data_IF_526746107476
#
_entry.id   IF_526746107476
#
_cell.length_a   1.000
_cell.length_b   1.000
_cell.length_c   1.000
_cell.angle_alpha   90.00
_cell.angle_beta   90.00
_cell.angle_gamma   90.00
#
_symmetry.space_group_name_H-M   'P 1'
#
loop_
_entity.id
_entity.type
_entity.pdbx_description
1 polymer ?
#
# COMPACT_ATOMS: atom_id res chain seq x y z
N UNK A 1 10.12 -4.83 -9.84
CA UNK A 1 9.05 -6.27 -9.31
C UNK A 1 8.04 -6.18 -9.92
N UNK A 2 7.43 -7.47 -10.93
CA UNK A 2 5.95 -7.46 -11.53
C UNK A 2 4.84 -7.62 -11.08
N UNK A 3 3.75 -7.29 -11.61
CA UNK A 3 2.38 -6.92 -10.62
C UNK A 3 2.03 -8.57 -10.29
N UNK A 4 2.45 -9.61 -10.79
CA UNK A 4 2.30 -10.56 -10.12
C UNK A 4 3.31 -11.60 -8.80
N UNK A 5 4.69 -10.71 -8.94
CA UNK A 5 5.21 -11.11 -7.81
C UNK A 5 4.57 -10.07 -6.97
N UNK A 6 4.53 -8.54 -6.85
CA UNK A 6 3.55 -7.41 -6.30
C UNK A 6 2.20 -8.10 -5.36
N UNK A 7 1.68 -9.03 -6.11
CA UNK A 7 0.22 -9.56 -5.54
C UNK A 7 1.22 -10.41 -4.41
N UNK A 8 1.28 -11.27 -4.92
CA UNK A 8 1.98 -12.60 -3.98
C UNK A 8 2.61 -12.20 -2.84
N UNK A 9 3.64 -11.25 -2.94
CA UNK A 9 3.82 -10.65 -1.70
C UNK A 9 2.86 -10.07 -0.81
N UNK A 10 1.81 -8.99 -1.36
CA UNK A 10 1.17 -8.67 -0.81
C UNK A 10 0.00 -9.53 -0.09
N UNK A 11 -0.29 -10.85 -0.24
CA UNK A 11 -1.24 -11.70 0.17
C UNK A 11 0.16 -13.30 0.67
N UNK A 12 0.85 -12.70 0.70
CA UNK A 12 1.73 -13.19 1.77
C UNK A 12 1.41 -12.50 3.51
N UNK A 13 1.60 -11.52 3.28
CA UNK A 13 1.11 -10.76 5.16
C UNK A 13 -0.01 -11.46 5.28
N UNK A 14 -0.03 -11.72 6.59
CA UNK A 14 -1.31 -12.70 7.60
C UNK A 14 -2.23 -11.43 7.01
N UNK A 15 -3.54 -12.31 7.06
CA UNK A 15 -4.86 -11.47 7.43
C UNK A 15 -5.21 -10.91 5.97
N UNK A 16 -4.52 -10.55 5.03
CA UNK A 16 -4.72 -9.86 3.90
C UNK A 16 -5.47 -11.01 2.87
N UNK A 17 -6.34 -9.72 2.31
CA UNK A 17 -7.57 -10.42 1.48
C UNK A 17 -7.45 -9.07 0.41
N UNK A 18 -7.76 -9.27 -1.02
CA UNK A 18 -8.21 -9.15 -2.30
C UNK A 18 -9.14 -8.77 -2.59
N UNK A 19 -9.47 -7.62 -3.29
CA UNK A 19 -11.10 -7.15 -3.89
C UNK A 19 -10.77 -6.31 -5.25
N UNK A 20 -11.06 -6.45 -6.00
CA UNK A 20 -11.37 -5.68 -7.38
C UNK A 20 -12.10 -4.82 -7.44
N UNK A 21 -11.90 -3.43 -7.25
CA UNK A 21 -12.94 -2.31 -6.96
C UNK A 21 -12.75 -1.46 -8.22
N UNK A 22 -13.75 -0.31 -8.17
CA UNK A 22 -13.63 0.56 -9.55
C UNK A 22 -13.28 -0.03 -10.94
N UNK A 23 -13.76 -1.01 -11.73
CA UNK A 23 -13.15 -1.39 -12.75
C UNK A 23 -11.67 -2.20 -12.22
N UNK A 24 -10.82 -1.57 -12.33
CA UNK A 24 -9.15 -2.42 -12.54
C UNK A 24 -8.22 -2.22 -11.73
N UNK A 25 -9.11 -1.72 -10.23
CA UNK A 25 -8.11 -1.03 -9.31
C UNK A 25 -8.43 -2.44 -8.28
N UNK A 26 -7.27 -3.48 -8.17
CA UNK A 26 -6.98 -4.36 -6.82
C UNK A 26 -6.51 -3.55 -5.75
N UNK A 27 -7.37 -4.10 -5.17
CA UNK A 27 -6.80 -3.12 -3.76
C UNK A 27 -6.84 -4.55 -2.19
N UNK A 28 -5.68 -4.73 -1.65
CA UNK A 28 -5.45 -5.54 -0.98
C UNK A 28 -5.70 -4.73 0.88
N UNK A 29 -6.29 -5.53 1.26
CA UNK A 29 -6.86 -5.02 2.31
C UNK A 29 -6.21 -5.60 3.91
N UNK A 30 -6.56 -5.72 4.97
CA UNK A 30 -6.26 -6.22 6.19
C UNK A 30 -7.89 -5.74 7.30
N UNK A 31 -8.58 -6.78 7.87
CA UNK A 31 -9.39 -6.51 8.36
C UNK A 31 -10.31 -5.54 7.90
N UNK A 32 -10.69 -5.90 6.02
CA UNK A 32 -11.61 -5.22 5.52
C UNK A 32 -11.03 -3.74 5.48
N UNK A 33 -9.67 -3.04 5.53
CA UNK A 33 -9.44 -1.97 5.37
C UNK A 33 -8.16 -1.83 4.00
N UNK A 34 -8.55 -1.27 3.49
CA UNK A 34 -7.57 -0.78 2.65
C UNK A 34 -6.13 -0.33 2.73
N UNK A 35 -4.77 -1.01 2.38
CA UNK A 35 -3.61 -1.02 2.68
C UNK A 35 -2.96 -0.58 1.67
N UNK A 36 -2.72 -0.99 0.25
CA UNK A 36 -2.78 -0.77 -1.31
C UNK A 36 -3.31 -0.65 -2.45
N UNK A 37 -3.40 0.00 -3.15
CA UNK A 37 -3.69 0.06 -4.19
C UNK A 37 -3.25 -0.20 -5.47
N UNK A 38 -3.75 -1.22 -6.61
CA UNK A 38 -2.86 -1.11 -7.28
C UNK A 38 -3.36 -1.26 -9.04
N UNK A 39 -3.35 -0.74 -9.77
CA UNK A 39 -3.93 -1.04 -10.93
C UNK A 39 -3.73 -2.33 -12.11
N UNK A 40 -4.80 -2.73 -12.76
CA UNK A 40 -4.29 -3.58 -13.64
C UNK A 40 -4.02 -3.22 -14.86
N UNK A 41 -4.15 -1.91 -15.12
CA UNK A 41 -3.64 -1.54 -16.75
C UNK A 41 -2.28 -1.22 -16.31
N UNK A 42 -2.16 -0.53 -15.34
CA UNK A 42 -0.56 0.13 -15.22
C UNK A 42 0.14 -0.50 -14.46
N UNK A 43 1.15 0.10 -14.07
CA UNK A 43 1.95 -0.61 -12.69
C UNK A 43 2.18 0.18 -11.67
N UNK A 44 1.42 1.18 -11.55
CA UNK A 44 0.94 2.46 -10.68
C UNK A 44 0.33 1.61 -9.27
N UNK A 45 1.02 2.20 -8.03
CA UNK A 45 0.82 1.52 -6.54
C UNK A 45 0.57 2.58 -6.02
N UNK A 46 -0.49 2.82 -4.89
CA UNK A 46 -0.79 3.54 -3.85
C UNK A 46 -0.67 2.92 -2.61
N UNK A 47 0.16 3.41 -1.44
CA UNK A 47 -0.06 2.85 -0.18
C UNK A 47 0.22 3.64 0.83
N UNK A 48 -0.37 4.03 1.94
CA UNK A 48 -0.56 4.79 3.13
C UNK A 48 1.35 4.88 3.66
N UNK A 49 1.28 6.25 4.47
CA UNK A 49 2.56 6.34 4.71
C UNK A 49 2.59 7.26 6.06
N UNK A 50 3.25 6.98 7.33
CA UNK A 50 3.63 7.96 7.56
C UNK A 50 3.87 9.27 7.17
N UNK A 51 2.93 10.20 8.01
CA UNK A 51 3.10 11.75 7.78
C UNK A 51 4.76 12.35 7.60
N UNK A 52 5.74 11.93 8.40
CA UNK A 52 6.63 12.15 8.54
C UNK A 52 7.35 11.90 7.58
N UNK A 53 7.06 10.65 7.00
CA UNK A 53 8.11 10.25 5.43
C UNK A 53 7.47 10.87 4.85
N UNK A 54 5.98 11.25 3.95
CA UNK A 54 5.63 11.64 3.13
C UNK A 54 5.94 12.61 2.42
N UNK A 55 6.70 14.04 2.92
CA UNK A 55 7.78 14.92 2.34
C UNK A 55 9.00 14.10 1.34
N UNK A 56 9.62 13.53 2.25
CA UNK A 56 10.61 12.59 1.61
C UNK A 56 10.26 12.01 0.85
N UNK A 57 9.22 10.93 1.01
CA UNK A 57 8.51 10.28 -0.35
C UNK A 57 7.85 11.11 -2.13
N UNK A 58 7.22 12.10 -1.24
CA UNK A 58 7.13 12.72 -2.84
C UNK A 58 7.92 13.77 -3.68
N UNK A 59 9.37 13.91 -2.38
CA UNK A 59 9.93 14.61 -3.15
C UNK A 59 11.39 13.67 -4.24
N UNK A 60 10.84 12.03 -4.18
CA UNK A 60 11.85 11.49 -5.16
C UNK A 60 10.79 11.84 -6.96
N UNK A 61 11.44 11.56 -7.36
CA UNK A 61 10.76 11.06 -8.80
C UNK A 61 10.31 10.00 -9.03
N UNK A 62 9.19 10.24 -9.47
CA UNK A 62 7.71 9.27 -9.93
C UNK A 62 7.23 8.83 -8.53
N UNK A 63 7.37 9.87 -7.32
CA UNK A 63 6.50 9.31 -6.34
C UNK A 63 5.99 10.79 -5.82
N UNK A 64 3.95 11.05 -5.50
CA UNK A 64 3.19 11.52 -5.66
C UNK A 64 2.29 11.43 -4.76
N UNK A 65 1.77 12.60 -4.16
CA UNK A 65 0.31 12.51 -3.60
C UNK A 65 -0.75 11.61 -4.38
N UNK A 66 -1.31 10.53 -3.76
CA UNK A 66 -1.93 9.83 -3.99
C UNK A 66 -3.61 10.17 -4.60
N UNK A 67 -4.09 10.48 -5.92
CA UNK A 67 -5.12 11.41 -5.92
C UNK A 67 -6.30 10.58 -5.13
N UNK A 68 -7.49 11.59 -4.63
CA UNK A 68 -8.28 11.29 -3.86
C UNK A 68 -8.58 10.02 -2.80
N UNK A 69 -6.81 10.45 -2.25
CA UNK A 69 -7.06 9.60 -1.15
C UNK A 69 -6.45 10.88 0.13
N UNK A 70 -6.43 10.22 1.21
CA UNK A 70 -5.92 11.55 2.35
C UNK A 70 -4.69 12.07 2.13
N UNK A 71 -4.68 13.80 2.60
CA UNK A 71 -3.67 14.25 1.86
C UNK A 71 -2.53 14.06 2.73
N UNK A 72 -1.32 14.17 2.97
CA UNK A 72 -0.35 13.58 3.53
C UNK A 72 0.03 12.32 4.26
N UNK A 73 -1.16 11.34 3.91
CA UNK A 73 -0.84 10.11 4.28
C UNK A 73 -0.94 8.67 3.63
N UNK A 74 -0.96 9.12 1.89
CA UNK A 74 -0.87 8.49 1.01
C UNK A 74 -0.44 8.74 -0.13
N UNK A 75 0.47 7.87 -0.50
CA UNK A 75 1.49 8.04 -2.06
C UNK A 75 1.37 7.01 -3.15
N UNK A 76 1.58 7.75 -4.11
CA UNK A 76 1.22 6.79 -5.50
C UNK A 76 2.77 6.47 -6.27
N UNK A 77 3.09 5.74 -6.45
CA UNK A 77 4.52 5.20 -7.36
C UNK A 77 4.12 5.01 -8.89
N UNK A 78 4.73 6.16 -9.42
CA UNK A 78 3.93 5.50 -11.33
C UNK A 78 4.63 4.18 -11.71
N UNK A 79 5.28 4.12 -10.91
CA UNK A 79 5.77 2.59 -11.60
C UNK A 79 6.11 1.45 -10.20
N UNK A 80 5.86 0.57 -9.93
CA UNK A 80 6.39 -0.27 -9.09
C UNK A 80 7.98 -0.61 -9.03
N UNK A 81 8.65 -0.07 -10.24
CA UNK A 81 9.86 0.03 -9.97
C UNK A 81 10.89 1.09 -9.36
N UNK A 82 10.24 2.19 -9.10
CA UNK A 82 10.18 3.65 -8.87
C UNK A 82 10.84 3.33 -7.45
N UNK A 83 10.58 2.30 -6.48
CA UNK A 83 11.67 1.86 -5.45
C UNK A 83 11.66 0.41 -5.51
N UNK A 84 13.26 0.39 -5.49
CA UNK A 84 13.99 -1.34 -5.24
C UNK A 84 12.85 -2.07 -4.78
N UNK A 85 13.27 -3.72 -4.62
CA UNK A 85 12.32 -4.31 -4.17
C UNK A 85 12.17 -4.23 -2.84
N UNK A 86 13.32 -4.57 -2.19
CA UNK A 86 13.64 -4.14 -0.87
C UNK A 86 12.79 -2.79 -0.27
N UNK A 87 12.76 -1.81 -0.48
CA UNK A 87 11.98 -0.63 -0.19
C UNK A 87 10.68 -0.84 -0.34
N UNK A 88 10.10 -1.37 -1.34
CA UNK A 88 9.02 -1.68 -2.08
C UNK A 88 8.06 -2.65 -0.90
N UNK A 89 8.95 -3.53 -0.80
CA UNK A 89 8.29 -4.79 0.28
C UNK A 89 7.97 -4.27 1.80
N UNK A 90 9.05 -3.07 2.49
CA UNK A 90 9.28 -2.58 3.53
C UNK A 90 7.99 -1.19 3.73
N UNK A 91 8.09 -0.69 2.67
CA UNK A 91 6.68 -0.19 2.55
C UNK A 91 4.93 -0.49 2.40
N UNK A 92 4.94 -1.25 1.61
CA UNK A 92 3.60 -2.27 1.88
C UNK A 92 3.57 -2.89 3.28
N UNK A 93 4.70 -3.27 3.62
CA UNK A 93 4.44 -4.12 5.16
C UNK A 93 3.88 -2.84 6.08
N UNK A 94 4.91 -1.66 5.76
CA UNK A 94 4.57 -0.45 6.50
C UNK A 94 3.02 -0.20 6.74
N UNK A 95 2.41 -0.26 5.49
CA UNK A 95 1.26 0.38 5.08
C UNK A 95 0.16 -0.17 5.60
N UNK A 96 0.78 -1.68 5.47
CA UNK A 96 -0.35 -2.89 6.46
C UNK A 96 -0.37 -2.47 7.87
N UNK A 97 0.61 -2.16 8.56
CA UNK A 97 0.84 -2.45 10.01
C UNK A 97 0.39 -0.72 10.51
N UNK A 98 0.30 0.26 9.63
CA UNK A 98 -0.40 1.74 9.91
C UNK A 98 -1.73 1.53 9.76
N UNK A 99 -2.71 0.66 9.22
CA UNK A 99 -4.09 0.31 9.20
C UNK A 99 -3.92 -0.34 10.14
N UNK A 100 -3.42 -1.48 10.48
CA UNK A 100 -3.52 -1.65 12.11
C UNK A 100 -3.67 -0.95 13.34
N UNK A 101 -3.01 -0.14 13.24
CA UNK A 101 -2.37 0.39 14.39
C UNK A 101 -4.13 1.30 14.52
N UNK A 102 -4.56 1.45 13.82
CA UNK A 102 -5.52 2.05 13.95
C UNK A 102 -7.26 1.06 14.29
N UNK A 103 -6.78 0.23 14.32
CA UNK A 103 -8.07 -0.56 14.80
C UNK A 103 -8.00 -0.98 16.40
N UNK A 104 -9.29 -1.41 17.06
CA UNK A 104 -9.11 -1.35 18.42
C UNK A 104 -7.74 -2.75 18.88
N UNK A 105 -7.17 -2.34 19.71
CA UNK A 105 -6.39 -3.21 20.70
C UNK A 105 -6.95 -4.53 20.56
N UNK A 106 -7.64 -4.72 20.89
CA UNK A 106 -8.37 -6.10 20.79
C UNK A 106 -8.33 -6.93 19.17
N UNK A 107 -8.52 -6.20 18.51
CA UNK A 107 -8.63 -6.40 16.83
C UNK A 107 -7.00 -6.47 16.49
N UNK A 108 -6.05 -5.45 17.02
CA UNK A 108 -4.97 -5.56 16.78
C UNK A 108 -4.21 -7.24 16.99
N UNK A 109 -4.77 -7.38 17.90
CA UNK A 109 -3.89 -9.05 18.50
C UNK A 109 -4.12 -9.91 17.82
N UNK A 110 -5.42 -9.81 16.38
CA UNK A 110 -5.67 -10.64 15.45
C UNK A 110 -4.65 -11.18 14.14
N UNK A 111 -3.86 -10.02 14.41
CA UNK A 111 -2.74 -9.70 13.46
C UNK A 111 -1.61 -9.87 13.91
N UNK A 112 -1.03 -9.97 15.27
CA UNK A 112 0.54 -9.94 15.58
C UNK A 112 1.02 -11.57 16.03
#
# INVERSE_FOLDING_TARGET
>A
MDIESFRAYCLSLPGTTEDLKWGEHLCFMVHEKIYVITSLEDNRASFKCNPEDFNELIARDGIRQAPHLAKGHWVQIDQLDVLNQKELKERIAGSRALVISKLPKKTQALYQ
#
